data_IF_326210176174
#
_entry.id   IF_326210176174
#
_cell.length_a   1.000
_cell.length_b   1.000
_cell.length_c   1.000
_cell.angle_alpha   90.00
_cell.angle_beta   90.00
_cell.angle_gamma   90.00
#
_symmetry.space_group_name_H-M   'P 1'
#
loop_
_entity.id
_entity.type
_entity.pdbx_description
1 polymer ?
#
# COMPACT_ATOMS: atom_id res chain seq x y z
N UNK A 1 -14.70 -46.67 -15.79
CA UNK A 1 -13.70 -46.44 -14.63
C UNK A 1 -13.04 -45.22 -15.24
N UNK A 2 -13.08 -43.93 -14.48
CA UNK A 2 -12.39 -43.74 -13.00
C UNK A 2 -10.93 -43.89 -13.34
N UNK A 3 -10.52 -42.60 -13.17
CA UNK A 3 -9.52 -42.42 -12.51
C UNK A 3 -9.63 -40.80 -12.26
N UNK A 4 -9.93 -40.00 -10.87
CA UNK A 4 -9.98 -38.64 -10.53
C UNK A 4 -8.67 -38.35 -10.14
N UNK A 5 -7.50 -37.23 -10.87
CA UNK A 5 -6.53 -36.76 -10.49
C UNK A 5 -7.20 -35.21 -9.59
N UNK A 6 -6.71 -35.83 -8.37
CA UNK A 6 -6.72 -34.85 -6.99
C UNK A 6 -6.33 -33.52 -7.24
N UNK A 7 -6.82 -32.31 -7.70
CA UNK A 7 -6.34 -30.88 -7.52
C UNK A 7 -6.47 -30.59 -5.98
N UNK A 8 -5.15 -30.83 -5.66
CA UNK A 8 -4.06 -30.67 -4.22
C UNK A 8 -4.82 -28.75 -3.69
N UNK A 9 -5.56 -28.64 -2.75
CA UNK A 9 -6.09 -27.76 -2.26
C UNK A 9 -5.17 -27.44 -1.45
N UNK A 10 -4.22 -26.58 -1.61
CA UNK A 10 -3.34 -26.25 -0.36
C UNK A 10 -4.05 -24.74 0.11
N UNK A 11 -4.03 -24.36 1.18
CA UNK A 11 -4.38 -22.87 1.96
C UNK A 11 -3.14 -22.22 1.29
N UNK A 12 -2.97 -21.65 0.78
CA UNK A 12 -2.49 -20.35 0.37
C UNK A 12 -2.24 -19.52 1.70
N UNK A 13 -1.10 -20.11 2.19
CA UNK A 13 -0.69 -18.67 3.78
C UNK A 13 -0.98 -17.93 2.64
N UNK A 14 -1.37 -16.69 3.24
CA UNK A 14 -0.81 -15.40 2.95
C UNK A 14 0.66 -14.70 3.16
N UNK A 15 1.60 -15.07 2.46
CA UNK A 15 2.85 -14.27 2.47
C UNK A 15 2.37 -13.04 2.23
N UNK A 16 3.08 -12.63 3.17
CA UNK A 16 3.42 -11.01 2.76
C UNK A 16 4.28 -10.68 1.26
N UNK A 17 3.61 -10.58 0.02
CA UNK A 17 4.32 -10.81 -1.06
C UNK A 17 5.51 -9.88 -0.93
N UNK A 18 6.44 -10.42 -1.00
CA UNK A 18 7.69 -9.63 -1.35
C UNK A 18 7.54 -9.52 -2.66
N UNK A 19 7.22 -8.24 -3.46
CA UNK A 19 8.07 -8.26 -4.99
C UNK A 19 8.99 -8.11 -4.64
N UNK A 20 9.43 -9.61 -5.91
CA UNK A 20 11.47 -10.01 -6.02
C UNK A 20 11.69 -8.68 -7.02
N UNK A 21 11.97 -7.22 -6.52
CA UNK A 21 12.49 -6.43 -7.88
C UNK A 21 13.69 -6.25 -7.03
N UNK A 22 15.22 -6.31 -7.73
CA UNK A 22 16.23 -6.41 -6.96
C UNK A 22 15.98 -4.28 -6.52
N UNK A 23 16.05 -4.81 -5.09
CA UNK A 23 16.09 -3.15 -4.52
C UNK A 23 17.03 -2.99 -3.10
N UNK A 24 18.45 -3.92 -3.63
CA UNK A 24 19.60 -3.83 -3.01
C UNK A 24 20.34 -2.49 -3.11
N UNK A 25 20.15 -1.52 -4.06
CA UNK A 25 20.34 0.02 -4.19
C UNK A 25 19.79 0.59 -3.11
N UNK A 26 18.76 0.38 -2.34
CA UNK A 26 17.74 1.35 -1.86
C UNK A 26 18.06 0.47 -0.01
N UNK A 27 19.59 -0.09 0.06
CA UNK A 27 19.85 -0.41 1.16
C UNK A 27 19.76 0.27 2.47
N UNK A 28 20.83 1.76 1.71
CA UNK A 28 21.10 2.68 2.94
C UNK A 28 19.73 3.21 3.12
N UNK A 29 18.55 3.85 2.79
CA UNK A 29 17.51 3.82 2.98
C UNK A 29 17.05 3.19 4.15
N UNK A 30 16.70 2.08 3.88
CA UNK A 30 16.49 0.98 4.90
C UNK A 30 16.66 1.11 5.99
N UNK A 31 17.82 1.37 6.79
CA UNK A 31 18.28 1.79 7.81
C UNK A 31 18.61 2.80 8.44
N UNK A 32 17.67 4.00 8.33
CA UNK A 32 17.06 4.76 8.62
C UNK A 32 15.76 4.32 9.10
N UNK A 33 15.54 5.24 10.50
CA UNK A 33 14.46 4.78 11.37
C UNK A 33 13.81 6.14 11.90
N UNK A 34 12.58 5.69 12.23
CA UNK A 34 11.56 6.72 12.32
C UNK A 34 11.27 8.09 11.42
N UNK A 35 11.05 7.53 10.06
CA UNK A 35 10.91 8.18 9.02
C UNK A 35 9.31 8.07 8.83
N UNK A 36 8.76 8.87 8.12
CA UNK A 36 7.31 9.38 8.19
C UNK A 36 7.37 8.71 6.26
N UNK A 37 6.11 8.04 6.18
CA UNK A 37 5.97 7.78 4.93
C UNK A 37 5.56 8.62 4.05
N UNK A 38 6.02 8.87 2.86
CA UNK A 38 5.63 10.07 2.16
C UNK A 38 4.64 10.51 1.49
N UNK A 39 3.90 9.17 1.51
CA UNK A 39 2.81 9.07 1.13
C UNK A 39 0.68 9.10 2.26
N UNK A 40 1.84 8.70 3.09
CA UNK A 40 0.89 8.83 4.22
C UNK A 40 0.73 9.60 5.02
N UNK A 41 1.88 10.12 5.84
CA UNK A 41 2.52 10.89 6.81
C UNK A 41 2.55 10.11 8.00
N UNK A 42 2.13 8.64 8.09
CA UNK A 42 2.11 8.17 9.42
C UNK A 42 4.23 7.70 9.62
N UNK A 43 4.39 7.47 10.63
CA UNK A 43 5.64 7.21 10.71
C UNK A 43 5.72 5.62 10.45
N UNK A 44 6.96 4.89 10.10
CA UNK A 44 7.13 3.45 9.70
C UNK A 44 7.93 3.24 10.78
N UNK A 45 7.36 1.98 10.89
CA UNK A 45 8.31 1.00 11.20
C UNK A 45 9.50 0.19 10.81
N UNK A 46 10.36 -0.04 11.52
CA UNK A 46 11.65 -0.75 10.75
C UNK A 46 11.22 -2.76 10.92
N UNK A 47 12.22 -3.13 10.17
CA UNK A 47 11.80 -4.66 10.07
C UNK A 47 12.09 -5.69 11.57
N UNK A 48 13.12 -4.63 11.98
CA UNK A 48 14.03 -5.35 13.50
C UNK A 48 12.90 -4.72 14.36
N UNK A 49 12.33 -3.58 14.58
CA UNK A 49 11.63 -3.24 15.70
C UNK A 49 9.77 -3.89 15.44
N UNK A 50 9.51 -4.36 14.07
CA UNK A 50 8.32 -5.03 13.81
C UNK A 50 8.61 -6.51 14.15
N UNK A 51 9.44 -7.04 14.08
CA UNK A 51 9.68 -8.65 14.33
C UNK A 51 9.67 -8.69 15.99
N UNK A 52 10.10 -7.63 16.61
CA UNK A 52 9.82 -7.41 17.98
C UNK A 52 8.31 -7.26 18.81
N UNK A 53 7.63 -6.31 17.65
CA UNK A 53 6.35 -6.03 17.89
C UNK A 53 5.46 -7.69 17.92
N UNK A 54 5.95 -8.73 16.90
CA UNK A 54 4.83 -9.56 16.14
C UNK A 54 5.59 -10.87 17.61
N UNK A 55 6.37 -10.64 17.75
CA UNK A 55 6.72 -12.17 19.31
C UNK A 55 6.09 -11.85 20.31
N UNK A 56 5.45 -10.71 20.62
CA UNK A 56 4.65 -10.28 21.90
C UNK A 56 3.07 -10.25 21.43
N UNK A 57 2.64 -10.29 20.58
CA UNK A 57 1.61 -10.40 20.02
C UNK A 57 0.83 -11.65 19.92
N UNK A 58 2.22 -12.50 19.40
CA UNK A 58 2.15 -13.82 19.28
C UNK A 58 2.15 -14.93 20.74
N UNK A 59 2.55 -14.38 22.09
CA UNK A 59 2.07 -14.43 23.11
C UNK A 59 0.78 -13.92 23.71
N UNK A 60 0.21 -13.06 23.11
CA UNK A 60 -1.62 -12.54 23.85
C UNK A 60 -2.35 -13.97 23.52
N UNK A 61 -2.91 -13.63 24.91
CA UNK A 61 -3.80 -14.74 25.30
C UNK A 61 -5.59 -14.03 24.61
N UNK A 62 -5.28 -12.40 25.16
CA UNK A 62 -6.69 -11.94 24.85
C UNK A 62 -6.56 -10.62 24.02
N UNK A 63 -7.74 -10.11 23.92
CA UNK A 63 -7.56 -8.40 23.03
C UNK A 63 -7.28 -7.76 24.24
N UNK A 64 -7.56 -7.95 25.57
CA UNK A 64 -7.04 -6.92 26.53
C UNK A 64 -5.24 -6.61 26.60
N UNK A 65 -4.49 -7.68 26.10
CA UNK A 65 -3.25 -7.80 26.11
C UNK A 65 -2.75 -7.43 24.90
N UNK A 66 -3.62 -7.81 23.41
CA UNK A 66 -3.47 -6.72 22.19
C UNK A 66 -3.43 -6.09 22.42
N UNK A 67 -4.44 -4.90 23.00
CA UNK A 67 -4.84 -3.60 22.99
C UNK A 67 -3.84 -2.94 23.34
N UNK A 68 -3.47 -3.79 25.11
CA UNK A 68 -2.48 -2.94 25.79
C UNK A 68 -0.63 -2.91 24.86
N UNK A 69 -0.59 -3.76 24.19
CA UNK A 69 0.98 -3.93 23.15
C UNK A 69 0.61 -3.00 22.45
N UNK A 70 -0.20 -2.85 21.05
CA UNK A 70 -0.76 -2.06 20.34
C UNK A 70 -0.85 -0.41 20.64
N UNK A 71 -1.41 0.03 21.85
CA UNK A 71 -1.66 1.38 22.28
C UNK A 71 -0.11 1.95 21.80
N UNK A 72 0.59 1.23 22.38
CA UNK A 72 2.36 2.30 22.47
C UNK A 72 2.55 2.41 20.80
N UNK A 73 1.89 1.82 19.49
CA UNK A 73 2.05 1.52 18.26
C UNK A 73 0.96 2.42 17.75
N UNK A 74 0.46 2.62 18.42
CA UNK A 74 -1.13 3.56 17.19
C UNK A 74 -0.38 4.67 16.50
N UNK A 75 0.79 5.19 16.74
CA UNK A 75 0.93 6.46 15.64
C UNK A 75 1.76 6.12 14.68
N UNK A 76 2.05 4.70 14.58
CA UNK A 76 2.18 4.34 13.56
C UNK A 76 1.63 3.62 12.40
N UNK A 77 0.15 3.10 13.01
CA UNK A 77 -0.97 3.17 12.23
C UNK A 77 -1.80 3.88 11.16
N UNK A 78 -1.79 3.43 9.89
CA UNK A 78 -2.33 4.26 8.70
C UNK A 78 -4.10 4.32 9.36
N UNK A 79 -4.93 5.29 8.29
CA UNK A 79 -5.86 5.78 8.94
C UNK A 79 -6.96 4.36 9.36
N UNK A 80 -6.95 3.77 8.36
CA UNK A 80 -8.09 2.34 8.92
C UNK A 80 -7.73 1.56 9.79
N UNK A 81 -6.68 0.97 10.05
CA UNK A 81 -5.94 0.14 11.24
C UNK A 81 -5.99 1.08 12.49
N UNK A 82 -6.48 2.74 12.37
CA UNK A 82 -6.12 3.78 13.45
C UNK A 82 -7.64 3.19 14.29
N UNK A 83 -8.42 3.44 13.21
CA UNK A 83 -10.50 3.22 13.17
C UNK A 83 -10.88 1.67 13.90
N UNK A 84 -10.55 0.79 13.18
CA UNK A 84 -9.82 -0.43 13.40
C UNK A 84 -9.91 -0.91 15.22
N UNK A 85 -8.20 -0.71 15.16
CA UNK A 85 -7.78 -0.47 16.47
C UNK A 85 -8.44 0.62 17.88
N UNK A 86 -8.86 1.61 17.01
CA UNK A 86 -10.07 2.28 18.40
C UNK A 86 -11.26 1.53 18.64
N UNK A 87 -11.89 0.65 17.68
CA UNK A 87 -12.78 -0.41 17.90
C UNK A 87 -12.85 -1.24 18.92
N UNK A 88 -11.54 -2.36 18.55
CA UNK A 88 -10.88 -2.92 19.53
C UNK A 88 -10.71 -2.41 20.61
N UNK A 89 -9.99 -1.29 21.16
CA UNK A 89 -9.74 -0.43 22.34
C UNK A 89 -11.24 -0.31 23.06
N UNK A 90 -12.41 0.03 22.53
CA UNK A 90 -13.89 0.11 23.38
C UNK A 90 -14.07 -1.50 23.35
N UNK A 91 -14.01 -2.41 22.54
CA UNK A 91 -14.63 -3.46 22.53
C UNK A 91 -14.08 -4.26 23.75
N UNK A 92 -12.56 -3.95 24.19
CA UNK A 92 -11.82 -4.61 25.13
C UNK A 92 -11.98 -4.25 26.39
N UNK A 93 -12.92 -2.94 26.69
CA UNK A 93 -13.06 -2.14 28.00
C UNK A 93 -14.31 -3.62 28.46
N UNK A 94 -15.09 -3.72 27.99
CA UNK A 94 -16.35 -4.53 27.94
C UNK A 94 -15.97 -6.32 27.78
N UNK A 95 -15.45 -6.36 27.08
CA UNK A 95 -15.10 -7.85 26.47
C UNK A 95 -13.74 -8.10 27.00
N UNK A 96 -12.89 -8.13 28.16
CA UNK A 96 -11.46 -8.41 28.18
C UNK A 96 -10.61 -9.57 27.75
N UNK A 97 -11.78 -11.17 27.84
CA UNK A 97 -10.97 -12.36 27.65
C UNK A 97 -11.59 -12.23 26.46
N UNK A 98 -12.41 -11.65 25.46
CA UNK A 98 -12.16 -11.87 24.01
C UNK A 98 -11.59 -12.15 23.00
N UNK A 99 -11.84 -12.72 21.75
CA UNK A 99 -10.49 -12.25 20.81
C UNK A 99 -10.86 -11.47 19.67
N UNK A 100 -9.98 -11.15 18.81
CA UNK A 100 -10.05 -9.98 17.92
C UNK A 100 -11.19 -10.31 16.95
N UNK A 101 -11.22 -11.94 16.78
CA UNK A 101 -11.80 -11.96 15.60
C UNK A 101 -13.80 -11.79 16.14
N UNK A 102 -14.01 -11.98 17.51
CA UNK A 102 -15.03 -11.86 17.96
C UNK A 102 -15.99 -11.09 17.76
N UNK A 103 -14.75 -9.68 18.21
CA UNK A 103 -15.16 -8.37 17.96
C UNK A 103 -15.40 -7.91 16.32
N UNK A 104 -14.70 -8.75 15.59
CA UNK A 104 -14.77 -8.64 14.03
C UNK A 104 -16.39 -9.10 13.36
N UNK A 105 -17.06 -10.11 13.78
CA UNK A 105 -18.05 -10.97 13.80
C UNK A 105 -19.03 -10.45 14.04
N UNK A 106 -18.95 -9.51 15.19
CA UNK A 106 -20.53 -8.67 15.97
C UNK A 106 -20.75 -7.92 14.23
N UNK A 107 -19.69 -7.35 13.85
CA UNK A 107 -19.66 -6.19 12.55
C UNK A 107 -19.74 -6.69 11.14
N UNK A 108 -19.74 -7.89 11.36
CA UNK A 108 -20.02 -8.37 9.85
C UNK A 108 -20.58 -8.18 8.69
N UNK A 109 -22.17 -8.52 9.38
CA UNK A 109 -23.14 -8.67 8.60
C UNK A 109 -23.50 -7.25 8.24
N UNK A 110 -23.63 -5.98 9.07
CA UNK A 110 -23.29 -4.58 8.36
C UNK A 110 -21.86 -4.20 7.27
N UNK A 111 -21.07 -4.50 7.77
CA UNK A 111 -19.58 -4.24 7.49
C UNK A 111 -20.08 -4.90 5.76
N UNK A 112 -20.80 -6.26 5.73
CA UNK A 112 -20.40 -7.04 4.14
C UNK A 112 -21.29 -6.32 3.32
N UNK A 113 -22.31 -5.72 3.95
CA UNK A 113 -23.54 -5.47 3.42
C UNK A 113 -23.12 -4.00 2.70
N UNK A 114 -22.41 -2.89 3.85
CA UNK A 114 -22.20 -1.88 3.29
C UNK A 114 -20.86 -2.43 1.96
N UNK A 115 -19.95 -2.78 2.26
CA UNK A 115 -18.71 -3.27 1.64
C UNK A 115 -19.48 -3.14 -0.16
N UNK A 116 -20.40 -4.25 -0.50
CA UNK A 116 -21.04 -4.50 -1.62
C UNK A 116 -21.90 -3.34 -2.20
N UNK A 117 -22.13 -2.37 -1.38
CA UNK A 117 -22.62 -1.47 -2.06
C UNK A 117 -21.60 -0.50 -2.26
N UNK A 118 -21.09 -0.40 -1.80
CA UNK A 118 -19.46 0.03 -2.13
C UNK A 118 -18.72 0.18 -3.62
N UNK A 119 -18.53 -1.27 -3.44
CA UNK A 119 -18.10 -2.08 -4.62
C UNK A 119 -19.41 -1.75 -5.78
N UNK A 120 -20.56 -1.96 -5.90
CA UNK A 120 -20.90 -1.46 -6.86
C UNK A 120 -21.35 -0.10 -7.07
N UNK A 121 -21.31 0.71 -6.12
CA UNK A 121 -21.35 1.86 -6.50
C UNK A 121 -19.84 2.24 -7.54
N UNK A 122 -18.46 1.68 -7.38
CA UNK A 122 -17.51 1.78 -8.21
C UNK A 122 -18.21 0.92 -9.42
N UNK A 123 -18.19 -0.23 -9.76
CA UNK A 123 -18.64 -0.96 -10.81
C UNK A 123 -20.31 -0.20 -11.76
N UNK A 124 -20.72 0.52 -11.06
CA UNK A 124 -21.74 1.68 -11.66
C UNK A 124 -21.10 2.69 -12.22
N UNK A 125 -20.41 3.45 -11.73
CA UNK A 125 -19.38 4.37 -12.32
C UNK A 125 -18.75 3.94 -13.52
N UNK A 126 -17.76 2.71 -13.58
CA UNK A 126 -16.84 2.28 -14.39
C UNK A 126 -17.84 2.20 -15.60
N UNK A 127 -19.38 1.45 -15.52
CA UNK A 127 -20.53 0.92 -16.41
C UNK A 127 -20.72 2.10 -16.87
N UNK A 128 -21.37 3.08 -16.40
CA UNK A 128 -22.19 4.56 -16.63
C UNK A 128 -20.53 4.97 -17.35
N UNK A 129 -19.15 5.29 -17.23
CA UNK A 129 -18.29 5.63 -18.09
C UNK A 129 -17.75 4.75 -19.34
N UNK A 130 -18.56 3.94 -19.18
CA UNK A 130 -18.08 2.78 -20.33
C UNK A 130 -18.92 3.24 -22.02
N UNK A 131 -20.70 3.57 -21.22
CA UNK A 131 -21.41 3.97 -22.34
C UNK A 131 -20.42 4.90 -23.17
N UNK A 132 -19.25 5.51 -23.14
CA UNK A 132 -18.85 7.00 -23.75
C UNK A 132 -17.86 5.83 -24.43
N UNK A 133 -18.13 4.48 -24.92
CA UNK A 133 -17.20 3.69 -25.46
C UNK A 133 -18.29 3.11 -26.97
N UNK A 134 -17.76 2.83 -27.89
CA UNK A 134 -18.49 2.29 -28.79
C UNK A 134 -18.88 0.70 -28.48
N UNK A 135 -20.59 0.22 -28.90
CA UNK A 135 -21.28 -0.65 -28.20
C UNK A 135 -20.36 -1.90 -27.89
N UNK A 136 -19.69 -2.12 -28.79
CA UNK A 136 -19.14 -3.40 -28.57
C UNK A 136 -17.97 -3.81 -27.77
N UNK A 137 -17.35 -2.42 -26.71
CA UNK A 137 -16.37 -2.32 -25.82
C UNK A 137 -17.07 -1.68 -24.51
N UNK A 138 -18.45 -1.61 -24.89
CA UNK A 138 -19.32 -1.25 -23.50
C UNK A 138 -19.94 -2.31 -22.77
N UNK A 139 -19.98 -2.98 -24.14
CA UNK A 139 -20.45 -4.52 -23.92
C UNK A 139 -19.49 -5.20 -23.08
N UNK A 140 -18.21 -5.46 -23.70
CA UNK A 140 -17.57 -6.15 -22.77
C UNK A 140 -16.83 -5.50 -21.77
N UNK A 141 -17.04 -4.34 -21.07
CA UNK A 141 -16.69 -3.95 -20.14
C UNK A 141 -18.15 -4.31 -18.84
N UNK A 142 -19.32 -4.21 -19.51
CA UNK A 142 -20.34 -4.63 -18.90
C UNK A 142 -19.88 -6.06 -18.37
N UNK A 143 -19.53 -7.05 -19.47
CA UNK A 143 -19.83 -8.76 -18.92
C UNK A 143 -18.66 -8.49 -18.04
N UNK A 144 -17.55 -7.73 -17.65
CA UNK A 144 -16.68 -8.03 -17.21
C UNK A 144 -16.92 -7.68 -15.29
N UNK A 145 -17.77 -6.23 -15.43
CA UNK A 145 -18.44 -6.03 -14.35
C UNK A 145 -19.41 -6.74 -13.83
N UNK A 146 -20.61 -7.19 -14.43
CA UNK A 146 -21.56 -8.26 -14.21
C UNK A 146 -21.07 -9.34 -13.71
N UNK A 147 -19.82 -10.34 -14.32
CA UNK A 147 -19.06 -11.03 -13.59
C UNK A 147 -18.88 -11.06 -12.30
N UNK A 148 -17.87 -9.75 -11.89
CA UNK A 148 -17.40 -9.20 -10.93
C UNK A 148 -18.72 -8.65 -9.87
N UNK A 149 -20.04 -8.50 -9.94
CA UNK A 149 -21.41 -8.39 -9.06
C UNK A 149 -21.49 -9.74 -9.31
N UNK A 150 -21.65 -10.70 -9.73
CA UNK A 150 -22.05 -12.45 -9.12
C UNK A 150 -20.99 -12.61 -7.57
N UNK A 151 -19.70 -12.55 -8.45
CA UNK A 151 -18.40 -12.77 -7.47
C UNK A 151 -18.76 -12.40 -6.41
N UNK A 152 -19.09 -10.70 -6.15
CA UNK A 152 -19.68 -10.26 -4.68
C UNK A 152 -20.82 -10.22 -4.41
N UNK A 153 -21.65 -11.01 -5.08
CA UNK A 153 -23.37 -11.51 -4.18
C UNK A 153 -23.30 -12.76 -3.53
N UNK A 154 -22.24 -13.93 -4.21
CA UNK A 154 -22.09 -15.01 -3.95
C UNK A 154 -21.34 -15.25 -2.57
N UNK A 155 -20.72 -14.62 -2.28
CA UNK A 155 -19.48 -14.18 -1.47
C UNK A 155 -18.85 -15.29 -0.96
N UNK A 156 -18.74 -16.53 -2.08
CA UNK A 156 -17.86 -17.69 -1.46
C UNK A 156 -16.82 -17.23 -0.81
N UNK A 157 -15.86 -18.11 0.17
CA UNK A 157 -14.81 -17.88 0.69
C UNK A 157 -13.41 -18.19 -0.43
N UNK A 158 -14.13 -19.32 -1.30
CA UNK A 158 -13.05 -19.70 -2.25
C UNK A 158 -13.11 -18.90 -3.18
N UNK A 159 -13.52 -17.89 -3.54
CA UNK A 159 -13.76 -17.37 -4.65
C UNK A 159 -13.78 -15.49 -4.15
N UNK A 160 -13.01 -14.84 -3.60
CA UNK A 160 -13.25 -13.43 -2.99
C UNK A 160 -12.71 -12.91 -3.98
N UNK A 161 -13.50 -11.90 -4.76
CA UNK A 161 -13.58 -10.48 -5.29
C UNK A 161 -12.29 -9.91 -5.24
N UNK A 162 -11.59 -9.59 -6.02
CA UNK A 162 -9.91 -8.73 -5.75
C UNK A 162 -10.02 -7.92 -6.83
N UNK A 163 -9.82 -6.58 -6.56
CA UNK A 163 -9.76 -5.39 -7.39
C UNK A 163 -8.38 -5.48 -8.55
N UNK A 164 -7.86 -6.40 -8.21
CA UNK A 164 -6.23 -6.62 -9.64
C UNK A 164 -7.19 -7.86 -10.79
N UNK A 165 -8.34 -8.50 -10.37
CA UNK A 165 -8.92 -9.53 -10.90
C UNK A 165 -9.90 -8.84 -11.90
N UNK A 166 -10.46 -7.28 -11.73
CA UNK A 166 -11.14 -6.64 -12.57
C UNK A 166 -10.14 -5.64 -12.86
N UNK A 167 -9.61 -4.92 -12.57
CA UNK A 167 -8.58 -4.52 -13.20
C UNK A 167 -7.32 -4.90 -14.60
N UNK A 168 -7.02 -6.14 -14.29
CA UNK A 168 -6.20 -7.13 -15.47
C UNK A 168 -7.11 -7.39 -16.05
N UNK A 169 -8.69 -7.85 -16.11
CA UNK A 169 -9.51 -7.66 -16.69
C UNK A 169 -9.88 -6.94 -18.20
N UNK A 170 -10.18 -5.77 -17.27
CA UNK A 170 -10.13 -4.66 -18.06
C UNK A 170 -8.74 -4.29 -18.92
N UNK A 171 -7.81 -4.98 -18.70
CA UNK A 171 -6.75 -4.69 -19.67
C UNK A 171 -6.82 -5.83 -21.12
N UNK A 172 -7.25 -7.11 -20.92
CA UNK A 172 -7.52 -7.43 -22.01
C UNK A 172 -8.81 -7.04 -23.13
N UNK A 173 -9.11 -5.14 -22.80
CA UNK A 173 -10.19 -4.61 -24.00
C UNK A 173 -9.24 -4.00 -24.16
N UNK A 174 -9.32 -3.90 -25.95
CA UNK A 174 -8.58 -3.16 -27.07
C UNK A 174 -9.36 -2.30 -27.25
N UNK A 175 -8.75 -0.86 -26.88
CA UNK A 175 -10.35 0.42 -27.72
C UNK A 175 -9.87 0.91 -28.50
N UNK A 176 -10.72 1.64 -29.34
CA UNK A 176 -10.43 1.87 -30.48
C UNK A 176 -10.16 3.07 -30.52
N UNK A 177 -9.76 3.72 -32.01
CA UNK A 177 -8.98 4.78 -32.47
C UNK A 177 -9.87 6.23 -31.78
N UNK A 178 -9.46 6.50 -30.41
CA UNK A 178 -10.10 7.60 -30.12
C UNK A 178 -11.03 7.95 -28.64
N UNK A 179 -10.94 6.30 -28.26
CA UNK A 179 -11.49 5.83 -27.10
C UNK A 179 -10.72 5.58 -26.16
N UNK A 180 -9.32 5.77 -26.16
CA UNK A 180 -8.56 5.27 -25.49
C UNK A 180 -8.53 6.63 -23.63
N UNK A 181 -9.00 7.77 -23.79
CA UNK A 181 -9.03 8.33 -22.64
C UNK A 181 -10.30 8.16 -22.03
N UNK A 182 -11.36 7.41 -22.63
CA UNK A 182 -12.59 7.02 -21.86
C UNK A 182 -12.32 6.41 -20.90
N UNK A 183 -11.68 4.83 -21.70
CA UNK A 183 -10.89 3.82 -20.98
C UNK A 183 -10.10 4.24 -20.11
N UNK A 184 -8.79 4.99 -20.00
CA UNK A 184 -8.58 5.79 -19.40
C UNK A 184 -9.12 5.81 -17.36
N UNK A 185 -10.19 7.04 -18.24
CA UNK A 185 -11.06 7.40 -16.67
C UNK A 185 -11.94 6.00 -16.02
N UNK A 186 -12.65 5.21 -16.87
CA UNK A 186 -13.39 3.94 -16.27
C UNK A 186 -11.93 3.16 -15.70
N UNK A 187 -10.75 2.74 -16.36
CA UNK A 187 -9.79 1.90 -15.71
C UNK A 187 -9.37 3.29 -13.87
N UNK A 188 -9.07 4.31 -14.05
CA UNK A 188 -9.11 5.26 -12.64
C UNK A 188 -10.16 4.66 -11.90
N UNK A 189 -11.47 4.94 -12.24
CA UNK A 189 -12.56 4.68 -12.09
C UNK A 189 -12.44 3.36 -10.77
N UNK A 190 -12.38 2.51 -11.53
CA UNK A 190 -11.81 0.72 -11.26
C UNK A 190 -11.05 1.02 -9.96
N UNK A 191 -9.78 1.52 -9.97
CA UNK A 191 -8.70 1.58 -8.54
C UNK A 191 -9.49 2.06 -7.37
N UNK A 192 -10.46 2.58 -7.50
CA UNK A 192 -11.32 3.20 -6.00
C UNK A 192 -12.36 2.19 -5.97
N UNK A 193 -11.59 0.86 -6.01
CA UNK A 193 -12.64 -0.28 -5.30
C UNK A 193 -11.50 -0.76 -4.16
N UNK A 194 -13.23 -0.48 -3.04
CA UNK A 194 -12.63 -0.61 -1.53
C UNK A 194 -11.54 -1.75 -1.23
N UNK A 195 -10.28 -1.51 -0.13
CA UNK A 195 -9.53 -2.49 0.11
C UNK A 195 -9.41 -2.49 1.47
N UNK A 196 -8.56 -3.39 2.56
CA UNK A 196 -7.99 -3.23 3.41
C UNK A 196 -7.50 -1.87 4.31
N UNK A 197 -7.00 -1.23 3.28
CA UNK A 197 -5.87 -0.30 3.92
C UNK A 197 -6.80 0.84 3.65
N UNK A 198 -8.05 1.04 2.90
CA UNK A 198 -8.67 2.42 2.43
C UNK A 198 -10.29 2.25 2.86
N UNK A 199 -10.53 0.92 3.34
CA UNK A 199 -12.24 0.78 3.88
C UNK A 199 -12.11 -0.31 5.03
N UNK A 200 -12.99 0.12 6.16
CA UNK A 200 -13.10 -0.90 7.52
C UNK A 200 -13.89 -1.52 7.29
N UNK A 201 -14.96 -1.95 6.42
CA UNK A 201 -16.07 -2.45 5.90
C UNK A 201 -14.57 -3.49 5.18
N UNK A 202 -13.95 -3.60 4.45
CA UNK A 202 -12.98 -4.05 3.77
C UNK A 202 -12.03 -4.97 4.26
N UNK A 203 -11.79 -4.06 5.83
CA UNK A 203 -11.19 -5.05 6.89
C UNK A 203 -11.63 -6.19 7.25
N UNK A 204 -12.89 -5.50 8.14
CA UNK A 204 -13.96 -6.32 8.94
C UNK A 204 -13.69 -7.58 8.27
N UNK A 205 -14.32 -7.50 6.66
CA UNK A 205 -15.19 -8.56 5.96
C UNK A 205 -13.89 -9.67 5.86
N UNK A 206 -12.65 -9.09 5.20
CA UNK A 206 -11.61 -9.93 5.47
C UNK A 206 -11.21 -10.63 6.46
N UNK A 207 -11.34 -10.05 7.85
CA UNK A 207 -10.20 -10.56 8.47
C UNK A 207 -11.38 -11.20 9.72
N UNK A 208 -12.05 -11.32 9.98
CA UNK A 208 -13.13 -11.64 10.54
C UNK A 208 -13.32 -13.54 10.98
N UNK A 209 -12.63 -14.18 10.51
CA UNK A 209 -12.92 -15.31 9.92
C UNK A 209 -11.07 -15.84 10.14
N UNK A 210 -10.04 -14.80 10.30
CA UNK A 210 -8.48 -14.73 10.59
C UNK A 210 -8.25 -14.68 12.64
N UNK A 211 -7.42 -15.63 12.78
CA UNK A 211 -6.90 -15.39 14.03
C UNK A 211 -6.71 -14.60 14.86
N UNK A 212 -6.35 -14.06 16.40
CA UNK A 212 -6.05 -12.90 16.54
C UNK A 212 -4.78 -12.63 16.29
N UNK A 213 -3.98 -13.52 16.42
CA UNK A 213 -2.61 -12.95 15.90
C UNK A 213 -2.48 -12.41 14.78
N UNK A 214 -2.90 -12.91 13.91
CA UNK A 214 -3.29 -12.54 12.23
C UNK A 214 -3.71 -11.16 12.20
N UNK A 215 -4.82 -10.95 13.16
CA UNK A 215 -5.25 -9.66 12.90
C UNK A 215 -4.59 -8.08 13.38
N UNK A 216 -3.70 -9.00 14.55
CA UNK A 216 -3.38 -8.20 15.41
C UNK A 216 -1.74 -7.38 14.81
N UNK A 217 -1.52 -8.45 13.59
CA UNK A 217 -0.12 -8.25 13.39
C UNK A 217 -0.51 -7.37 11.76
N UNK A 218 -1.52 -8.09 11.22
CA UNK A 218 -1.80 -6.87 10.35
C UNK A 218 -2.72 -5.21 10.54
N UNK A 219 -2.63 -4.86 11.96
CA UNK A 219 -2.86 -3.40 12.24
C UNK A 219 -1.32 -2.78 11.96
N UNK A 220 -0.50 -3.91 12.31
CA UNK A 220 0.93 -2.56 12.37
C UNK A 220 2.24 -3.11 11.05
N UNK A 221 1.74 -4.29 10.41
CA UNK A 221 2.33 -4.64 9.47
C UNK A 221 2.20 -3.66 8.04
N UNK A 222 1.25 -3.33 7.89
CA UNK A 222 1.29 -1.84 6.91
C UNK A 222 1.64 -0.78 6.99
N UNK A 223 2.71 -0.90 8.63
CA UNK A 223 3.34 0.36 8.68
C UNK A 223 5.05 0.24 8.16
N UNK A 224 5.00 -1.43 8.02
CA UNK A 224 6.58 -1.71 7.93
C UNK A 224 7.12 -0.50 6.49
N UNK A 225 8.29 -0.25 6.80
CA UNK A 225 9.05 0.30 5.36
C UNK A 225 9.32 -0.19 4.93
N UNK A 226 9.15 -0.47 3.52
CA UNK A 226 9.58 -1.07 2.54
C UNK A 226 10.41 -0.01 1.31
N UNK A 227 11.10 -0.65 0.61
CA UNK A 227 11.42 0.08 -0.45
C UNK A 227 10.40 0.08 -1.73
N UNK A 228 10.05 1.28 -2.40
CA UNK A 228 9.28 1.67 -3.62
C UNK A 228 10.33 2.61 -4.49
N UNK A 229 9.75 1.93 -5.63
CA UNK A 229 9.90 2.38 -6.65
C UNK A 229 9.19 3.59 -7.10
N UNK A 230 9.59 4.86 -7.30
CA UNK A 230 8.86 5.94 -8.03
C UNK A 230 8.37 5.71 -8.81
N UNK A 231 9.12 5.36 -10.30
CA UNK A 231 8.54 4.83 -11.25
C UNK A 231 8.65 2.72 -11.29
N UNK A 232 7.46 2.71 -11.23
CA UNK A 232 7.34 1.24 -11.58
C UNK A 232 7.99 0.35 -12.08
N UNK A 233 8.62 -0.87 -11.74
CA UNK A 233 9.28 -1.35 -12.28
C UNK A 233 8.72 -2.03 -13.75
N UNK A 234 7.37 -2.10 -13.58
CA UNK A 234 6.91 -2.70 -14.93
C UNK A 234 6.76 -1.91 -15.91
N UNK A 235 7.41 -0.82 -15.66
CA UNK A 235 6.87 0.72 -16.80
C UNK A 235 8.49 0.97 -16.78
N UNK A 236 9.39 -0.30 -16.40
CA UNK A 236 10.81 0.05 -17.04
C UNK A 236 11.85 1.07 -15.96
N UNK A 237 11.04 1.05 -14.35
CA UNK A 237 11.61 1.71 -13.55
C UNK A 237 13.00 1.16 -13.03
N UNK A 238 13.77 2.00 -12.89
CA UNK A 238 15.10 1.66 -12.76
C UNK A 238 15.70 1.37 -11.21
N UNK A 239 16.65 0.16 -11.04
CA UNK A 239 16.94 -0.36 -10.39
C UNK A 239 18.11 0.48 -9.16
N UNK A 240 17.69 1.71 -8.67
CA UNK A 240 19.00 2.76 -8.16
C UNK A 240 18.01 3.59 -7.31
N UNK A 241 19.14 3.78 -6.26
CA UNK A 241 18.33 4.87 -5.49
C UNK A 241 17.73 5.91 -6.04
N UNK A 242 18.05 6.63 -6.63
CA UNK A 242 17.57 7.28 -7.41
C UNK A 242 15.59 7.43 -7.81
N UNK A 243 15.59 6.44 -8.38
CA UNK A 243 14.15 5.87 -7.98
C UNK A 243 13.41 5.21 -6.99
N UNK A 244 13.97 5.50 -5.49
CA UNK A 244 13.68 4.54 -4.45
C UNK A 244 13.04 5.44 -3.48
N UNK A 245 12.70 5.52 -2.79
CA UNK A 245 11.71 6.09 -1.51
C UNK A 245 11.23 4.88 -0.55
N UNK A 246 12.00 5.50 0.63
CA UNK A 246 11.16 4.25 1.68
C UNK A 246 9.42 4.54 2.34
N UNK A 247 8.75 3.98 1.95
CA UNK A 247 7.23 3.80 2.29
C UNK A 247 6.86 3.09 3.10
N UNK A 248 5.53 3.18 3.82
CA UNK A 248 4.97 2.05 4.35
C UNK A 248 4.23 1.15 3.60
N UNK A 249 4.80 -0.48 3.88
CA UNK A 249 4.15 -1.66 2.92
C UNK A 249 2.46 -1.48 2.81
N UNK A 250 1.64 -0.63 3.06
CA UNK A 250 0.41 -0.03 3.03
C UNK A 250 0.11 0.31 1.63
N UNK A 251 0.68 0.93 1.88
CA UNK A 251 1.10 2.53 0.74
C UNK A 251 1.88 1.67 -0.67
N UNK A 252 3.07 1.18 -0.16
CA UNK A 252 3.16 0.49 -1.65
C UNK A 252 2.21 -0.68 -2.44
N UNK A 253 1.39 -1.75 -1.00
CA UNK A 253 1.34 -2.51 -2.04
C UNK A 253 -0.40 -1.61 -2.62
N UNK A 254 -0.87 -0.57 -2.11
CA UNK A 254 -2.54 -0.05 -2.50
C UNK A 254 -1.94 0.58 -3.57
N UNK A 255 -0.29 1.16 -3.97
CA UNK A 255 -0.04 1.85 -5.12
C UNK A 255 0.38 0.94 -5.90
N UNK A 256 0.77 0.03 -5.92
CA UNK A 256 1.19 -1.27 -6.81
C UNK A 256 2.10 -0.58 -8.04
N UNK A 257 1.39 -1.36 -9.01
CA UNK A 257 1.85 -0.24 -10.26
C UNK A 257 1.32 0.73 -10.69
N UNK A 258 0.76 1.53 -10.16
CA UNK A 258 -0.37 2.81 -10.99
C UNK A 258 1.16 3.24 -10.85
N UNK A 259 0.92 4.68 -11.36
CA UNK A 259 1.60 5.63 -11.90
C UNK A 259 1.76 6.76 -10.51
N UNK A 260 2.49 7.16 -10.49
CA UNK A 260 2.44 8.33 -9.23
C UNK A 260 1.46 9.32 -9.55
N UNK A 261 1.65 10.06 -10.89
CA UNK A 261 0.39 11.34 -11.02
C UNK A 261 -1.12 10.90 -10.76
N UNK A 262 -1.25 9.75 -10.92
CA UNK A 262 -2.92 8.67 -10.71
C UNK A 262 -2.48 8.60 -9.50
N UNK A 263 -1.87 8.45 -8.76
CA UNK A 263 -1.78 7.72 -6.98
C UNK A 263 -1.66 9.34 -6.18
N UNK A 264 -1.81 10.55 -6.53
CA UNK A 264 -1.56 11.82 -5.88
C UNK A 264 -3.47 12.27 -6.24
N UNK A 265 -3.48 12.15 -7.04
CA UNK A 265 -5.21 12.27 -7.67
C UNK A 265 -6.14 11.62 -6.46
N UNK A 266 -6.04 10.57 -6.51
CA UNK A 266 -6.86 9.87 -5.08
C UNK A 266 -6.08 10.28 -3.30
N UNK A 267 -4.57 10.26 -3.42
CA UNK A 267 -4.41 11.22 -2.25
C UNK A 267 -3.23 12.52 -2.37
N UNK A 268 -4.52 13.62 -2.61
CA UNK A 268 -3.77 14.85 -2.82
C UNK A 268 -2.94 15.45 -2.00
N UNK A 269 -2.75 14.51 -0.58
CA UNK A 269 -1.94 15.43 0.16
C UNK A 269 -0.47 14.56 0.37
N UNK A 270 0.09 13.52 -0.65
CA UNK A 270 1.30 12.74 -1.27
C UNK A 270 2.01 14.32 -1.61
N UNK A 271 2.39 15.53 -1.97
CA UNK A 271 3.41 16.05 -2.10
C UNK A 271 3.75 17.02 -0.86
N UNK A 272 2.77 17.00 -0.11
CA UNK A 272 2.85 17.51 1.33
C UNK A 272 3.80 16.71 2.16
N UNK A 273 3.58 15.10 2.29
CA UNK A 273 4.36 14.14 2.78
C UNK A 273 5.46 13.96 1.90
N UNK A 274 5.64 14.09 0.70
CA UNK A 274 7.02 13.89 0.02
C UNK A 274 7.68 14.89 0.57
N UNK A 275 7.52 16.00 0.71
CA UNK A 275 8.45 17.36 1.47
C UNK A 275 8.59 16.59 2.68
N UNK A 276 8.17 16.49 3.70
CA UNK A 276 7.96 16.38 4.93
C UNK A 276 9.54 14.84 5.25
N UNK A 277 9.23 13.93 4.18
CA UNK A 277 10.23 12.49 3.94
C UNK A 277 11.15 13.39 3.82
N UNK A 278 11.44 14.00 2.37
CA UNK A 278 12.65 14.79 2.52
C UNK A 278 13.50 15.66 3.28
N UNK A 279 12.93 16.45 3.62
CA UNK A 279 13.10 17.02 4.98
C UNK A 279 13.55 16.30 6.32
N UNK A 280 13.37 15.17 6.77
CA UNK A 280 13.99 14.31 7.36
C UNK A 280 14.95 13.57 7.04
N UNK A 281 14.92 13.01 5.79
CA UNK A 281 16.27 12.32 5.34
C UNK A 281 17.71 13.32 4.77
N UNK A 282 17.30 14.61 5.02
CA UNK A 282 18.21 15.85 4.87
C UNK A 282 18.31 15.92 6.31
N UNK A 283 17.83 16.12 7.05
CA UNK A 283 18.49 16.42 8.60
C UNK A 283 19.43 14.84 8.96
N UNK A 284 18.90 13.74 8.32
CA UNK A 284 19.20 12.34 8.76
C UNK A 284 20.92 12.45 7.87
N UNK A 285 21.14 13.08 6.30
CA UNK A 285 22.13 13.16 6.21
C UNK A 285 23.31 14.17 6.95
N UNK A 286 22.57 15.30 7.08
CA UNK A 286 22.94 16.31 7.95
C UNK A 286 23.99 15.72 9.16
N UNK A 287 23.40 14.74 9.52
CA UNK A 287 23.84 13.91 11.20
C UNK A 287 24.41 12.88 10.57
N UNK A 288 24.55 11.94 9.43
CA UNK A 288 25.79 11.22 9.08
C UNK A 288 25.40 10.18 8.93
N UNK A 289 24.17 9.85 9.08
CA UNK A 289 23.23 8.70 8.82
C UNK A 289 22.89 7.97 7.33
N UNK A 290 23.62 8.62 6.46
CA UNK A 290 23.64 8.00 5.01
C UNK A 290 25.08 8.98 4.45
N UNK A 291 25.63 8.74 4.85
CA UNK A 291 26.65 8.74 4.09
C UNK A 291 27.34 8.45 2.69
N UNK A 292 28.22 8.66 2.04
CA UNK A 292 28.31 8.29 0.50
C UNK A 292 26.79 8.64 -0.16
N UNK A 293 26.11 9.14 0.36
CA UNK A 293 24.71 8.99 -0.81
C UNK A 293 24.09 10.70 -0.26
N UNK A 294 25.01 11.50 -0.16
CA UNK A 294 24.70 12.97 0.06
C UNK A 294 24.16 13.40 -1.30
N UNK A 295 24.50 13.32 -2.48
CA UNK A 295 23.56 13.17 -3.92
C UNK A 295 21.85 13.00 -3.94
N UNK A 296 21.36 12.38 -2.80
CA UNK A 296 19.97 11.16 -2.53
C UNK A 296 19.17 12.57 -2.89
N UNK A 297 18.87 13.23 -2.38
CA UNK A 297 17.70 14.31 -2.27
C UNK A 297 17.60 14.93 -3.96
N UNK A 298 18.57 15.46 -4.46
CA UNK A 298 18.69 15.86 -5.50
C UNK A 298 18.48 15.16 -6.89
N UNK A 299 18.87 13.21 -6.64
CA UNK A 299 18.32 12.34 -7.31
C UNK A 299 16.73 12.01 -7.30
N UNK A 300 16.32 12.30 -6.37
CA UNK A 300 14.68 11.88 -5.97
C UNK A 300 14.10 12.98 -6.64
N UNK A 301 14.44 14.42 -6.63
CA UNK A 301 13.77 15.58 -6.67
C UNK A 301 13.72 15.61 -8.12
N UNK A 302 14.28 14.83 -8.86
CA UNK A 302 14.33 14.93 -10.50
C UNK A 302 13.00 13.78 -10.81
N UNK A 303 13.50 12.90 -10.31
CA UNK A 303 12.52 11.57 -10.38
C UNK A 303 11.25 12.02 -10.07
N UNK A 304 10.95 12.13 -8.83
CA UNK A 304 9.58 12.35 -8.44
C UNK A 304 8.90 13.97 -8.95
N UNK A 305 9.13 14.64 -9.71
CA UNK A 305 9.10 15.92 -10.41
C UNK A 305 8.40 15.03 -12.03
N UNK A 306 9.31 14.22 -12.61
CA UNK A 306 9.39 13.93 -13.89
C UNK A 306 7.60 12.92 -13.24
N UNK A 307 7.65 11.68 -12.31
CA UNK A 307 6.83 10.82 -12.29
C UNK A 307 5.64 11.60 -11.89
N UNK A 308 5.37 12.40 -11.11
CA UNK A 308 4.68 12.96 -10.40
C UNK A 308 3.55 13.76 -11.81
N UNK A 309 4.14 14.67 -12.56
CA UNK A 309 3.92 15.41 -13.66
C UNK A 309 3.98 16.83 -12.98
N UNK A 310 5.32 17.24 -12.41
CA UNK A 310 5.11 18.59 -12.15
C UNK A 310 4.77 18.64 -10.94
N UNK A 311 3.87 17.70 -10.01
CA UNK A 311 2.74 18.01 -9.04
C UNK A 311 3.81 18.09 -8.29
N UNK A 312 4.86 17.12 -7.79
CA UNK A 312 5.72 17.14 -6.49
C UNK A 312 7.26 17.80 -7.18
N UNK A 313 7.68 18.81 -6.46
CA UNK A 313 8.80 20.24 -7.04
C UNK A 313 9.10 20.08 -5.75
N UNK A 314 10.16 19.20 -4.79
CA UNK A 314 11.15 19.04 -3.84
C UNK A 314 11.78 20.57 -3.67
N UNK A 315 11.51 21.49 -2.48
CA UNK A 315 12.44 22.11 -1.72
C UNK A 315 13.41 21.74 -1.24
N UNK A 316 14.30 22.04 -1.31
CA UNK A 316 15.85 21.79 -1.07
C UNK A 316 16.71 22.91 -0.30
N UNK A 317 16.25 24.13 -0.19
CA UNK A 317 16.63 25.21 0.42
C UNK A 317 17.87 25.20 1.62
N UNK A 318 17.10 24.02 2.32
CA UNK A 318 17.78 23.91 4.06
C UNK A 318 18.22 22.82 4.01
N UNK A 319 18.78 22.19 2.75
CA UNK A 319 20.06 21.55 2.42
C UNK A 319 21.24 21.79 2.32
N UNK A 320 22.48 21.91 3.32
CA UNK A 320 23.57 22.46 3.43
C UNK A 320 24.56 21.90 2.06
N UNK A 321 24.25 21.17 1.64
CA UNK A 321 25.30 20.82 0.93
C UNK A 321 25.12 21.39 -0.47
N UNK A 322 25.49 22.37 -1.31
CA UNK A 322 25.13 22.08 -2.93
C UNK A 322 25.55 20.89 -3.72
N UNK A 323 24.98 20.99 -4.55
CA UNK A 323 25.22 19.65 -5.74
C UNK A 323 26.32 19.43 -6.22
N UNK A 324 27.12 20.47 -6.23
CA UNK A 324 28.93 19.76 -6.16
C UNK A 324 29.80 19.48 -5.00
N UNK A 325 29.59 20.16 -3.55
CA UNK A 325 29.61 18.97 -2.53
C UNK A 325 29.08 18.16 -2.07
N UNK A 326 27.61 17.77 -2.50
CA UNK A 326 27.06 16.35 -2.31
C UNK A 326 27.81 15.63 -3.23
N UNK A 327 28.31 15.92 -4.08
CA UNK A 327 29.06 15.01 -5.18
C UNK A 327 30.45 14.66 -4.59
N UNK A 328 31.09 16.00 -4.04
CA UNK A 328 32.73 15.72 -3.43
C UNK A 328 32.55 15.05 -2.45
N UNK A 329 31.43 14.85 -1.72
CA UNK A 329 30.96 14.24 -0.46
C UNK A 329 30.98 12.87 -0.29
N UNK A 330 30.50 12.37 -1.62
CA UNK A 330 29.97 10.84 -2.30
C UNK A 330 31.72 10.71 -2.95
N UNK A 331 32.33 11.70 -3.20
CA UNK A 331 33.48 10.61 -3.86
C UNK A 331 34.62 10.42 -3.23
N UNK A 332 34.30 11.46 -2.06
CA UNK A 332 35.32 11.60 -0.70
C UNK A 332 35.07 10.27 -0.05
N UNK A 333 33.64 10.05 0.11
CA UNK A 333 33.57 8.76 0.90
C UNK A 333 33.97 7.73 0.25
N UNK A 334 34.04 7.14 -0.73
CA UNK A 334 33.97 5.99 -1.72
C UNK A 334 35.34 5.63 -1.92
N UNK A 335 36.20 7.01 -2.15
CA UNK A 335 37.70 6.85 -1.45
C UNK A 335 38.15 6.41 -0.36
N UNK A 336 37.89 6.59 0.81
CA UNK A 336 38.39 6.47 1.75
C UNK A 336 37.85 4.99 2.00
N UNK A 337 36.82 4.14 0.98
CA UNK A 337 36.41 2.32 1.20
C UNK A 337 37.70 1.84 0.36
N UNK A 338 38.55 2.53 -0.71
CA UNK A 338 39.06 1.71 -1.34
C UNK A 338 40.79 1.47 -0.87
N UNK A 339 40.58 2.76 0.20
CA UNK A 339 41.95 2.71 1.41
C UNK A 339 41.73 1.96 2.37
#
# INVERSE_FOLDING_TARGET
MKTSGYINTGLEKDVFISFRANTSAGNPLRKLKKLKCPYFGAEMISGKELAGIEKRLDSCANIKEVVTILKKYRKFMLKTEKRIFKRFEEFSKTNPDAQLQDCLKLWYDEAITKLKLDEFNVLDDVDKISLKLSPQNALAVHAKTTRCRQVILENKKEDTFKRRILLDSLDEIQPKRGEKKVFDELKDRAVYLPTSVTSENAFIVKYADRTQQEIAKRLIRTSLATIEHIKPNSEEGENNIANFMLTSAGANNLRSNMPLYKFINMFPNIPKYCQKHINQIIELIHKGQLKGNETYPYKVKNTLARESKGRIILDLSEYKYTREDAMAAEKRHYKKQLT
#
